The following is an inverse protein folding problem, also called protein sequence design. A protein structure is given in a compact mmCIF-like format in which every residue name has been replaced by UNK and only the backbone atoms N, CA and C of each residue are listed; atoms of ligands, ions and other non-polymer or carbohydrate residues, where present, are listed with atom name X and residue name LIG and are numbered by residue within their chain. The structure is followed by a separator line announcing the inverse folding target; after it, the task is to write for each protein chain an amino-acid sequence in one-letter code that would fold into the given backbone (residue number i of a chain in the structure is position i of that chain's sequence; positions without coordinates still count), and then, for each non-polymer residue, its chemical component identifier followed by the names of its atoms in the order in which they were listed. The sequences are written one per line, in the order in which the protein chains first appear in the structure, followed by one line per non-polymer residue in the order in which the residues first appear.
data_IF_556241998366
#
_entry.id   IF_556241998366
#
_cell.length_a   1.000
_cell.length_b   1.000
_cell.length_c   1.000
_cell.angle_alpha   90.00
_cell.angle_beta   90.00
_cell.angle_gamma   90.00
#
_symmetry.space_group_name_H-M   'P 1'
#
loop_
_entity.id
_entity.type
_entity.pdbx_description
1 polymer ?
#
# COMPACT_ATOMS: atom_id res chain seq x y z
N UNK A 1 -20.70 3.41 6.96
CA UNK A 1 -19.25 3.51 6.74
C UNK A 1 -18.41 4.40 7.63
N UNK A 2 -17.62 3.92 8.08
CA UNK A 2 -17.24 5.34 9.35
C UNK A 2 -16.58 6.39 8.55
N UNK A 3 -16.81 7.54 8.95
CA UNK A 3 -16.10 9.21 8.24
C UNK A 3 -14.81 8.79 8.51
N UNK A 4 -13.54 8.79 7.63
CA UNK A 4 -12.06 8.65 7.66
C UNK A 4 -11.65 10.21 7.75
N UNK A 5 -10.47 10.26 7.97
CA UNK A 5 -9.68 11.52 7.67
C UNK A 5 -8.99 11.84 6.38
N UNK A 6 -7.88 12.54 6.43
CA UNK A 6 -6.87 12.87 5.37
C UNK A 6 -5.94 11.42 4.54
N UNK A 7 -5.64 11.49 3.73
CA UNK A 7 -5.38 10.51 3.19
C UNK A 7 -3.21 11.06 3.78
N UNK A 8 -2.76 9.90 4.00
CA UNK A 8 -1.37 10.17 3.96
C UNK A 8 -0.65 11.19 2.66
N UNK A 9 -1.03 11.20 1.51
CA UNK A 9 -0.82 11.96 0.17
C UNK A 9 -0.99 13.57 0.88
N UNK A 10 -2.50 13.66 1.22
CA UNK A 10 -3.29 15.19 1.82
C UNK A 10 -2.12 15.72 3.30
N UNK A 11 -1.52 14.89 4.20
CA UNK A 11 -0.59 15.09 5.40
C UNK A 11 0.11 15.35 4.42
N UNK A 12 1.24 14.63 3.81
CA UNK A 12 2.10 14.80 3.50
C UNK A 12 2.46 16.36 2.38
N UNK A 13 1.31 16.47 1.69
CA UNK A 13 1.66 17.61 1.10
C UNK A 13 1.00 18.58 1.85
N UNK A 14 0.51 18.54 3.15
CA UNK A 14 -0.12 19.74 4.11
C UNK A 14 1.20 19.75 4.63
N UNK A 15 2.65 19.08 4.95
CA UNK A 15 3.53 19.52 5.58
C UNK A 15 4.69 19.46 4.48
N UNK A 16 4.65 19.81 3.51
CA UNK A 16 5.20 20.64 2.58
C UNK A 16 6.26 19.57 2.31
N UNK A 17 5.79 18.14 2.15
CA UNK A 17 6.26 17.21 0.92
C UNK A 17 7.98 16.40 2.53
N UNK A 18 7.73 16.56 3.48
CA UNK A 18 8.87 16.53 4.88
C UNK A 18 8.41 15.73 6.01
N UNK A 19 8.44 14.39 6.22
CA UNK A 19 7.87 14.16 7.39
C UNK A 19 9.62 13.38 7.50
N UNK A 20 9.60 13.26 9.08
CA UNK A 20 11.01 13.28 9.61
C UNK A 20 10.96 11.77 10.02
N UNK A 21 12.11 11.29 9.94
CA UNK A 21 12.57 9.65 10.20
C UNK A 21 11.50 8.57 10.81
N UNK A 22 11.01 9.58 12.14
CA UNK A 22 10.19 9.30 13.36
C UNK A 22 9.10 8.95 12.79
N UNK A 23 8.41 9.72 12.32
CA UNK A 23 7.35 9.77 11.63
C UNK A 23 6.98 8.87 10.41
N UNK A 24 7.69 9.01 9.88
CA UNK A 24 7.96 7.49 8.46
C UNK A 24 8.00 6.37 9.43
N UNK A 25 8.37 5.84 10.30
CA UNK A 25 8.93 4.67 11.08
C UNK A 25 7.42 4.49 11.40
N UNK A 26 6.46 5.09 12.38
CA UNK A 26 5.41 4.66 12.93
C UNK A 26 4.68 4.54 11.92
N UNK A 27 4.42 5.54 10.61
CA UNK A 27 3.63 4.93 9.45
C UNK A 27 4.19 3.44 9.11
N UNK A 28 5.31 3.22 8.78
CA UNK A 28 5.62 2.15 8.67
C UNK A 28 5.24 0.64 9.08
N UNK A 29 5.54 1.13 10.87
CA UNK A 29 4.92 0.02 11.15
C UNK A 29 3.20 -0.45 11.46
N UNK A 30 2.46 1.01 11.26
CA UNK A 30 0.65 0.09 10.87
C UNK A 30 0.58 0.23 9.21
N UNK A 31 1.08 0.33 8.52
CA UNK A 31 0.84 -0.42 6.76
C UNK A 31 1.60 -1.73 6.92
N UNK A 32 2.51 -2.42 7.29
CA UNK A 32 2.82 -3.64 7.01
C UNK A 32 1.64 -4.40 7.85
N UNK A 33 1.39 -3.49 9.23
CA UNK A 33 0.01 -4.65 9.87
C UNK A 33 -0.93 -4.65 9.49
N UNK A 34 -1.27 -3.46 8.71
CA UNK A 34 -2.60 -3.29 7.60
C UNK A 34 -2.66 -4.50 6.33
N UNK A 35 -1.26 -4.74 6.13
CA UNK A 35 -1.19 -5.31 4.29
C UNK A 35 -1.03 -7.18 5.46
N UNK A 36 -0.75 -7.38 6.36
CA UNK A 36 -0.42 -8.34 7.00
C UNK A 36 -2.05 -8.94 7.10
N UNK A 37 -2.39 -8.02 7.70
CA UNK A 37 -4.15 -8.42 7.98
C UNK A 37 -5.03 -8.87 6.63
N UNK A 38 -4.77 -7.92 5.37
CA UNK A 38 -5.13 -7.80 3.81
C UNK A 38 -4.50 -9.51 3.36
N UNK A 39 -3.65 -9.37 3.77
CA UNK A 39 -3.33 -10.77 3.41
C UNK A 39 -3.61 -12.36 3.97
N UNK A 40 -3.98 -11.89 5.14
CA UNK A 40 -4.54 -13.12 6.06
C UNK A 40 -5.76 -13.77 5.49
N UNK A 41 -6.53 -12.55 5.10
CA UNK A 41 -8.13 -12.80 4.33
C UNK A 41 -7.79 -13.17 2.54
N UNK A 42 -6.52 -13.53 2.68
CA UNK A 42 -6.04 -14.29 0.95
C UNK A 42 -6.13 -13.27 -0.05
N UNK A 43 -6.28 -12.25 0.37
CA UNK A 43 -6.03 -10.85 -0.65
C UNK A 43 -5.03 -10.38 -0.81
N UNK A 44 -4.57 -10.01 -2.17
CA UNK A 44 -3.72 -8.51 -2.50
C UNK A 44 -4.44 -7.80 -2.66
N UNK A 45 -3.45 -6.50 -2.19
CA UNK A 45 -4.39 -5.13 -2.42
C UNK A 45 -4.14 -4.82 -3.81
N UNK A 46 -2.82 -4.81 -4.48
CA UNK A 46 -2.30 -4.26 -6.29
C UNK A 46 -2.15 -2.85 -5.71
N UNK A 47 -2.74 -2.36 -5.50
CA UNK A 47 -2.82 -0.50 -5.60
C UNK A 47 -2.43 0.28 -4.51
N UNK A 48 -1.33 -0.33 -3.69
CA UNK A 48 -0.26 0.58 -2.61
C UNK A 48 0.23 1.80 -2.97
N UNK A 49 -0.11 2.93 -2.19
CA UNK A 49 0.25 4.30 -2.37
C UNK A 49 -0.38 5.20 -1.50
N UNK A 50 -0.08 6.34 -1.10
CA UNK A 50 -0.21 7.02 0.00
C UNK A 50 -1.72 7.87 -0.10
N UNK A 51 -1.98 7.92 -0.96
CA UNK A 51 -3.59 8.20 -1.64
C UNK A 51 -5.02 6.81 -0.69
N UNK A 52 -4.33 5.64 -0.71
CA UNK A 52 -5.33 4.80 -0.51
C UNK A 52 -5.02 4.41 1.21
N UNK A 53 -4.62 5.23 2.31
CA UNK A 53 -3.92 5.30 3.12
C UNK A 53 -4.55 6.76 3.97
N UNK A 54 -5.49 6.36 5.06
CA UNK A 54 -6.15 7.35 5.39
C UNK A 54 -6.06 7.47 6.97
N UNK A 55 -6.07 7.98 7.71
CA UNK A 55 -6.21 8.12 8.84
C UNK A 55 -7.43 8.20 9.78
N UNK A 56 -7.61 8.00 10.76
CA UNK A 56 -9.13 7.61 11.41
C UNK A 56 -10.05 9.29 11.65
N UNK A 57 -11.33 9.09 11.36
CA UNK A 57 -11.64 10.64 11.14
C UNK A 57 -12.03 11.46 12.42
N UNK A 58 -11.39 10.95 13.63
CA UNK A 58 -12.22 11.44 15.15
C UNK A 58 -11.09 11.55 16.18
N UNK A 59 -11.15 12.19 17.11
CA UNK A 59 -10.05 12.32 17.97
C UNK A 59 -9.12 11.06 18.21
N UNK A 60 -10.00 10.15 18.58
CA UNK A 60 -10.34 8.38 19.13
C UNK A 60 -9.47 7.55 18.16
N UNK A 61 -9.67 7.70 16.93
CA UNK A 61 -8.99 7.40 15.65
C UNK A 61 -8.11 7.88 14.71
N UNK A 62 -7.23 9.46 15.38
CA UNK A 62 -7.07 9.82 14.19
C UNK A 62 -5.12 8.85 14.24
N UNK A 63 -4.46 8.82 15.36
CA UNK A 63 -3.65 8.17 15.33
C UNK A 63 -3.69 6.76 14.57
N UNK A 64 -4.53 6.27 13.99
CA UNK A 64 -4.67 4.81 13.38
C UNK A 64 -4.83 5.08 12.15
N UNK A 65 -3.66 4.24 11.29
CA UNK A 65 -4.36 4.04 9.67
C UNK A 65 -4.74 3.47 8.94
N UNK A 66 -5.95 3.56 8.34
CA UNK A 66 -6.44 2.58 7.28
C UNK A 66 -6.40 2.36 5.94
N UNK A 67 -6.64 1.57 5.54
CA UNK A 67 -6.42 1.01 3.76
C UNK A 67 -7.56 0.96 3.28
N UNK A 68 -7.91 1.85 2.34
CA UNK A 68 -8.96 1.94 1.45
C UNK A 68 -8.75 1.65 0.10
N UNK A 69 -10.18 1.14 -0.53
CA UNK A 69 -9.66 1.02 -2.30
C UNK A 69 -9.16 -0.54 -2.70
N UNK A 70 -9.72 -1.30 -2.34
CA UNK A 70 -10.06 -2.48 -3.14
C UNK A 70 -10.36 -2.71 -4.53
N UNK A 71 -10.67 -2.17 -5.20
CA UNK A 71 -10.59 -2.10 -6.80
C UNK A 71 -9.89 -2.65 -7.50
N UNK A 72 -8.89 -3.14 -7.27
CA UNK A 72 -7.67 -3.70 -7.61
C UNK A 72 -7.47 -5.12 -6.86
N UNK A 73 -7.96 -5.33 -5.79
CA UNK A 73 -7.43 -6.77 -5.31
C UNK A 73 -7.86 -7.63 -5.70
N UNK A 74 -7.30 -8.83 -5.38
CA UNK A 74 -7.22 -9.96 -5.72
C UNK A 74 -6.93 -11.27 -4.96
N UNK A 75 -7.76 -12.16 -5.04
CA UNK A 75 -7.34 -13.37 -4.20
C UNK A 75 -6.00 -14.11 -4.76
N UNK A 76 -5.10 -14.74 -3.99
CA UNK A 76 -4.30 -14.95 -4.13
C UNK A 76 -3.65 -16.38 -3.86
N UNK A 77 -4.97 -17.03 -3.13
CA UNK A 77 -5.29 -18.34 -2.59
C UNK A 77 -6.39 -18.85 -3.35
N UNK A 78 -6.50 -20.05 -3.83
CA UNK A 78 -7.93 -20.59 -4.23
C UNK A 78 -8.60 -20.96 -3.03
N UNK A 79 -10.12 -21.70 -3.38
CA UNK A 79 -10.62 -22.22 -1.80
C UNK A 79 -9.61 -23.47 -1.34
N UNK A 80 -9.08 -23.95 -2.58
CA UNK A 80 -8.28 -25.26 -1.37
C UNK A 80 -6.84 -24.77 -0.70
N UNK A 81 -6.84 -23.28 -0.29
CA UNK A 81 -5.76 -22.71 -0.08
C UNK A 81 -4.66 -22.86 -1.44
N UNK A 82 -4.67 -23.18 -1.93
CA UNK A 82 -3.61 -23.29 -2.78
C UNK A 82 -2.97 -21.74 -3.21
N UNK A 83 -1.71 -21.18 -3.75
CA UNK A 83 -1.20 -19.87 -4.22
C UNK A 83 -1.56 -19.91 -5.34
N UNK A 84 -1.80 -18.80 -6.20
CA UNK A 84 -2.14 -18.64 -6.99
C UNK A 84 -0.58 -18.98 -8.13
N UNK A 85 -0.68 -19.69 -9.47
CA UNK A 85 0.42 -20.12 -9.90
C UNK A 85 1.20 -18.75 -10.55
N UNK A 86 2.69 -18.96 -10.78
CA UNK A 86 3.58 -18.38 -11.51
C UNK A 86 2.74 -17.97 -12.84
N UNK A 87 2.77 -16.50 -13.66
CA UNK A 87 1.89 -16.75 -14.80
C UNK A 87 2.97 -14.98 -14.98
N UNK A 88 3.35 -14.85 -16.77
CA UNK A 88 3.56 -13.65 -17.41
C UNK A 88 3.12 -13.01 -18.01
N UNK A 89 3.42 -11.87 -19.45
CA UNK A 89 2.58 -11.27 -20.08
C UNK A 89 1.70 -10.68 -19.44
N UNK A 90 1.52 -9.82 -18.26
CA UNK A 90 0.43 -9.03 -17.70
C UNK A 90 0.65 -7.80 -17.90
N UNK A 91 -0.52 -7.28 -18.13
CA UNK A 91 -0.23 -5.78 -18.27
C UNK A 91 -0.11 -5.14 -16.48
N UNK A 92 0.59 -3.84 -16.74
CA UNK A 92 0.54 -3.32 -15.53
C UNK A 92 -0.63 -2.86 -14.49
N UNK A 93 -0.75 -3.26 -13.25
CA UNK A 93 -2.11 -3.03 -12.72
C UNK A 93 -1.37 -2.56 -11.48
N UNK A 94 -2.32 -1.07 -10.74
CA UNK A 94 -2.06 -0.73 -10.00
C UNK A 94 -1.25 0.73 -10.45
N UNK A 95 -0.57 1.64 -9.78
CA UNK A 95 -0.52 2.65 -9.67
C UNK A 95 1.51 2.68 -10.30
N UNK A 96 1.84 3.23 -11.18
CA UNK A 96 3.33 2.56 -12.36
C UNK A 96 4.15 2.96 -11.32
N UNK A 97 4.09 4.16 -10.44
CA UNK A 97 4.96 4.86 -9.77
C UNK A 97 5.53 4.11 -8.43
N UNK A 98 4.67 3.30 -7.58
CA UNK A 98 4.98 2.93 -6.46
C UNK A 98 4.85 1.07 -7.07
N UNK A 99 4.60 0.94 -8.31
CA UNK A 99 4.50 -0.68 -8.30
C UNK A 99 6.07 -1.41 -8.71
N UNK A 100 5.82 -2.80 -7.74
CA UNK A 100 7.34 -3.23 -8.04
C UNK A 100 8.15 -3.83 -9.20
N UNK A 101 8.84 -4.08 -8.81
CA UNK A 101 10.03 -4.41 -10.20
C UNK A 101 9.54 -5.87 -10.68
N UNK A 102 8.85 -6.72 -10.66
CA UNK A 102 8.22 -7.95 -10.72
C UNK A 102 6.94 -7.34 -11.91
N UNK A 103 6.18 -6.36 -11.18
CA UNK A 103 4.92 -6.00 -11.69
C UNK A 103 5.25 -5.18 -13.32
N UNK A 104 6.07 -4.10 -13.00
CA UNK A 104 6.65 -3.58 -14.60
C UNK A 104 7.50 -4.78 -15.62
N UNK A 105 8.06 -6.00 -14.96
CA UNK A 105 8.37 -6.62 -16.05
C UNK A 105 6.59 -8.11 -16.34
N UNK A 106 5.49 -7.81 -15.88
CA UNK A 106 4.48 -8.03 -16.58
C UNK A 106 4.34 -9.38 -15.42
N UNK A 107 4.60 -9.98 -14.89
CA UNK A 107 4.71 -10.99 -13.78
C UNK A 107 3.18 -11.08 -12.93
N UNK A 108 2.70 -11.86 -12.56
CA UNK A 108 1.71 -11.69 -12.18
C UNK A 108 2.00 -11.74 -10.25
N UNK A 109 1.25 -10.53 -9.82
CA UNK A 109 1.38 -9.76 -8.45
C UNK A 109 0.86 -11.10 -7.53
N UNK A 110 1.62 -11.07 -6.47
CA UNK A 110 1.47 -11.82 -5.18
C UNK A 110 1.80 -11.11 -3.86
N UNK A 111 2.17 -11.44 -2.85
CA UNK A 111 1.61 -10.93 -1.49
C UNK A 111 3.43 -9.89 -1.91
N UNK A 112 4.55 -10.36 -2.05
CA UNK A 112 5.71 -9.73 -1.93
C UNK A 112 5.67 -8.59 -2.80
N UNK A 113 4.93 -7.72 -3.86
CA UNK A 113 4.47 -7.09 -4.38
C UNK A 113 4.07 -5.97 -3.76
N UNK A 114 3.22 -5.91 -3.09
CA UNK A 114 2.34 -5.08 -2.21
C UNK A 114 3.71 -5.07 -0.96
N UNK A 115 4.19 -5.66 -0.87
CA UNK A 115 5.32 -5.63 0.76
C UNK A 115 6.29 -4.51 0.00
N UNK A 116 6.58 -4.68 -1.39
CA UNK A 116 7.88 -4.03 -2.08
C UNK A 116 7.13 -2.49 -2.50
N UNK A 117 5.79 -2.77 -2.59
CA UNK A 117 5.38 -1.36 -2.68
C UNK A 117 5.17 -0.45 -2.05
N UNK A 118 5.30 -0.89 -0.38
CA UNK A 118 5.15 -0.62 0.89
C UNK A 118 6.71 0.15 1.13
N UNK A 119 7.49 -0.33 0.24
CA UNK A 119 9.25 -0.32 0.59
C UNK A 119 9.28 1.17 0.20
N UNK A 120 8.90 1.13 -1.21
CA UNK A 120 8.88 2.61 -2.45
C UNK A 120 7.95 3.61 -1.81
N UNK A 121 6.75 3.34 -1.35
CA UNK A 121 5.88 4.49 -0.52
C UNK A 121 6.88 5.27 0.55
N UNK A 122 6.99 4.44 1.27
CA UNK A 122 8.32 4.69 2.63
C UNK A 122 9.03 5.95 2.15
N UNK A 123 9.84 4.81 1.31
CA UNK A 123 10.94 6.07 0.33
C UNK A 123 10.57 7.11 -0.32
N UNK A 124 9.55 7.40 -0.66
CA UNK A 124 8.67 8.43 -1.22
C UNK A 124 8.83 9.40 -0.07
N UNK A 125 8.07 9.11 0.75
CA UNK A 125 7.96 10.19 1.97
C UNK A 125 9.17 10.55 2.67
N UNK A 126 10.52 9.66 2.69
CA UNK A 126 11.38 10.26 3.42
C UNK A 126 12.22 11.12 2.38
N UNK A 127 12.07 11.08 1.09
CA UNK A 127 12.70 11.69 0.16
C UNK A 127 12.17 12.83 -0.53
N UNK A 128 10.94 12.65 -0.19
CA UNK A 128 10.22 13.67 -0.98
C UNK A 128 9.82 13.45 -2.73
N UNK A 129 10.05 12.30 -3.20
CA UNK A 129 10.16 11.99 -4.41
C UNK A 129 10.87 10.65 -4.69
N UNK A 130 10.78 10.14 -5.55
CA UNK A 130 11.18 8.40 -6.27
C UNK A 130 12.11 9.16 -7.38
N UNK A 131 13.36 8.35 -7.56
CA UNK A 131 14.30 8.42 -8.50
C UNK A 131 14.09 8.23 -10.21
N UNK A 132 12.70 7.40 -10.14
CA UNK A 132 12.30 7.55 -11.79
C UNK A 132 10.94 8.12 -11.74
#
# INVERSE_FOLDING_TARGET
MDLLGPSLEDLFQSCKRNFDLKTVLMIATQLIRRIEKVHEERIIHRDIKPDNFLIGGTDATRDNIYIIDFGLAKCYKNSEGEHIPYKDGKNLTGTARYASIATHKGIEQSRRDDLETIGHVLLYLIKGQLPW
#
